data_IF_723222020940
#
_entry.id   IF_723222020940
#
_cell.length_a   1.000
_cell.length_b   1.000
_cell.length_c   1.000
_cell.angle_alpha   90.00
_cell.angle_beta   90.00
_cell.angle_gamma   90.00
#
_symmetry.space_group_name_H-M   'P 1'
#
loop_
_entity.id
_entity.type
_entity.pdbx_description
1 polymer ?
#
# COMPACT_ATOMS: atom_id res chain seq x y z
N UNK A 1 -9.24 -73.68 -66.81
CA UNK A 1 -8.33 -73.02 -66.44
C UNK A 1 -8.74 -71.09 -67.13
N UNK A 2 -8.87 -70.49 -65.91
CA UNK A 2 -8.80 -68.84 -65.35
C UNK A 2 -10.36 -68.77 -65.04
N UNK A 3 -10.52 -67.77 -64.18
CA UNK A 3 -10.11 -67.44 -63.22
C UNK A 3 -10.42 -66.34 -62.15
N UNK A 4 -10.75 -66.43 -61.16
CA UNK A 4 -11.51 -65.77 -60.10
C UNK A 4 -11.49 -64.16 -60.07
N UNK A 5 -12.20 -63.62 -59.90
CA UNK A 5 -12.57 -61.77 -59.44
C UNK A 5 -13.25 -61.80 -58.45
N UNK A 6 -12.90 -61.68 -57.84
CA UNK A 6 -13.78 -61.44 -56.19
C UNK A 6 -13.55 -59.39 -55.81
N UNK A 7 -14.35 -58.79 -56.41
CA UNK A 7 -14.68 -57.15 -56.16
C UNK A 7 -14.86 -57.15 -54.29
N UNK A 8 -13.44 -56.15 -54.38
CA UNK A 8 -13.15 -55.88 -52.68
C UNK A 8 -14.42 -54.03 -52.14
N UNK A 9 -14.98 -54.15 -51.30
CA UNK A 9 -15.86 -52.83 -51.34
C UNK A 9 -15.06 -51.56 -50.74
N UNK A 10 -15.01 -50.76 -51.52
CA UNK A 10 -14.60 -49.35 -51.17
C UNK A 10 -14.63 -49.03 -49.71
N UNK A 11 -13.31 -48.84 -49.06
CA UNK A 11 -13.36 -47.97 -47.57
C UNK A 11 -13.81 -46.63 -47.97
N UNK A 12 -15.08 -45.79 -47.50
CA UNK A 12 -15.08 -44.40 -47.11
C UNK A 12 -14.01 -43.89 -45.88
N UNK A 13 -13.23 -42.82 -46.30
CA UNK A 13 -12.06 -42.43 -45.87
C UNK A 13 -12.85 -41.33 -44.54
N UNK A 14 -12.69 -41.78 -43.17
CA UNK A 14 -13.21 -40.60 -42.36
C UNK A 14 -12.38 -38.98 -42.56
N UNK A 15 -13.22 -38.02 -42.35
CA UNK A 15 -12.54 -36.71 -42.57
C UNK A 15 -11.17 -36.62 -41.34
N UNK A 16 -10.34 -35.63 -41.62
CA UNK A 16 -8.86 -35.36 -40.81
C UNK A 16 -9.89 -34.46 -39.68
N UNK A 17 -9.57 -35.01 -38.34
CA UNK A 17 -9.94 -33.76 -37.51
C UNK A 17 -9.02 -32.33 -37.17
N UNK A 18 -9.72 -31.09 -37.91
CA UNK A 18 -9.58 -29.92 -37.89
C UNK A 18 -8.30 -29.47 -37.18
N UNK A 19 -7.36 -28.68 -37.24
CA UNK A 19 -6.33 -28.10 -36.27
C UNK A 19 -6.75 -27.68 -35.08
N UNK A 20 -7.14 -27.96 -33.94
CA UNK A 20 -7.29 -27.48 -32.52
C UNK A 20 -6.20 -25.97 -32.62
N UNK A 21 -6.93 -24.98 -33.09
CA UNK A 21 -6.14 -23.75 -32.69
C UNK A 21 -6.04 -23.21 -31.30
N UNK A 22 -4.71 -23.25 -30.96
CA UNK A 22 -3.82 -23.61 -29.54
C UNK A 22 -4.61 -21.70 -29.13
N UNK A 23 -5.44 -21.77 -28.29
CA UNK A 23 -6.06 -20.55 -27.15
C UNK A 23 -4.66 -19.82 -26.31
N UNK A 24 -3.97 -19.07 -26.95
CA UNK A 24 -2.59 -17.90 -26.19
C UNK A 24 -3.17 -18.71 -24.70
N UNK A 25 -2.45 -19.45 -24.11
CA UNK A 25 -2.30 -19.77 -22.34
C UNK A 25 -1.68 -18.36 -21.72
N UNK A 26 -2.85 -17.82 -20.80
CA UNK A 26 -2.89 -16.38 -20.25
C UNK A 26 -1.54 -16.86 -19.32
N UNK A 27 -0.40 -16.34 -19.08
CA UNK A 27 0.59 -16.18 -18.16
C UNK A 27 0.25 -16.29 -17.07
N UNK A 28 -0.15 -17.46 -16.33
CA UNK A 28 -1.13 -17.43 -14.98
C UNK A 28 -0.10 -16.47 -14.00
N UNK A 29 -1.16 -15.91 -13.48
CA UNK A 29 -0.57 -14.53 -12.82
C UNK A 29 -0.42 -15.94 -11.12
N UNK A 30 1.03 -15.36 -10.60
CA UNK A 30 1.97 -16.43 -9.54
C UNK A 30 0.55 -16.00 -8.87
N UNK A 31 0.43 -17.46 -7.91
CA UNK A 31 -0.16 -17.66 -6.49
C UNK A 31 0.12 -17.28 -5.34
N UNK A 32 0.75 -16.43 -5.25
CA UNK A 32 1.94 -15.99 -4.21
C UNK A 32 2.58 -14.55 -4.75
N UNK A 33 1.94 -13.71 -3.99
CA UNK A 33 2.88 -12.07 -4.73
C UNK A 33 4.35 -12.30 -4.08
N UNK A 34 5.29 -11.51 -5.00
CA UNK A 34 6.38 -11.75 -4.86
C UNK A 34 6.83 -10.21 -3.29
N UNK A 35 6.90 -10.97 -2.67
CA UNK A 35 7.40 -10.00 -1.35
C UNK A 35 8.56 -8.99 -1.01
N UNK A 36 9.16 -8.25 -0.57
CA UNK A 36 10.17 -7.85 -0.09
C UNK A 36 10.60 -8.86 0.83
N UNK A 37 12.21 -9.09 0.88
CA UNK A 37 13.03 -9.88 1.57
C UNK A 37 13.02 -9.41 3.20
N UNK A 38 12.76 -9.60 4.21
CA UNK A 38 12.45 -9.27 5.42
C UNK A 38 14.00 -8.53 5.90
N UNK A 39 15.41 -8.72 5.23
CA UNK A 39 16.48 -7.81 5.26
C UNK A 39 16.21 -6.79 4.47
N UNK A 40 15.66 -6.72 3.35
CA UNK A 40 15.61 -5.49 2.67
C UNK A 40 14.47 -4.67 3.34
N UNK A 41 13.13 -5.29 3.81
CA UNK A 41 12.23 -4.43 4.94
C UNK A 41 12.81 -3.93 6.20
N UNK A 42 13.91 -4.42 6.68
CA UNK A 42 14.50 -3.75 7.81
C UNK A 42 15.72 -2.58 7.35
N UNK A 43 16.38 -3.41 6.25
CA UNK A 43 16.51 -2.16 5.66
C UNK A 43 15.81 -0.55 5.69
N UNK A 44 15.14 -1.06 4.72
CA UNK A 44 13.78 0.16 4.35
C UNK A 44 13.56 0.60 5.40
N UNK A 45 12.98 -0.10 6.19
CA UNK A 45 12.74 0.81 7.67
C UNK A 45 13.53 1.61 8.61
N UNK A 46 14.46 1.04 8.58
CA UNK A 46 15.85 1.69 9.39
C UNK A 46 16.20 3.02 8.66
N UNK A 47 16.26 2.74 7.18
CA UNK A 47 16.47 3.78 6.64
C UNK A 47 15.12 5.45 6.48
N UNK A 48 14.41 4.67 6.59
CA UNK A 48 13.19 5.47 7.08
C UNK A 48 13.10 6.15 7.77
N UNK A 49 13.24 5.66 9.24
CA UNK A 49 13.32 5.79 10.47
C UNK A 49 14.25 7.16 10.74
N UNK A 50 15.62 7.06 10.18
CA UNK A 50 16.48 7.34 10.68
C UNK A 50 16.17 9.03 9.25
N UNK A 51 16.22 8.89 8.41
CA UNK A 51 15.81 9.97 7.45
C UNK A 51 14.16 11.29 7.79
N UNK A 52 13.40 9.78 8.60
CA UNK A 52 12.08 11.01 9.46
C UNK A 52 12.90 11.91 10.29
N UNK A 53 13.34 11.19 11.13
CA UNK A 53 13.91 11.72 12.20
C UNK A 53 14.86 12.84 11.97
N UNK A 54 15.68 12.85 10.93
CA UNK A 54 16.61 13.79 10.81
C UNK A 54 15.93 15.25 9.86
N UNK A 55 14.71 14.66 9.33
CA UNK A 55 13.47 15.60 8.47
C UNK A 55 12.73 16.41 9.47
N UNK A 56 12.03 15.67 10.70
CA UNK A 56 11.16 16.47 11.62
C UNK A 56 12.14 17.44 12.79
N UNK A 57 13.14 16.56 13.37
CA UNK A 57 13.33 17.03 14.39
C UNK A 57 14.27 18.62 14.25
N UNK A 58 14.64 18.91 13.35
CA UNK A 58 15.09 20.19 13.11
C UNK A 58 14.06 21.22 12.93
N UNK A 59 13.07 21.43 12.03
CA UNK A 59 11.81 22.30 12.05
C UNK A 59 10.81 22.23 13.61
N UNK A 60 10.85 21.09 14.15
CA UNK A 60 10.30 20.61 15.49
C UNK A 60 11.06 21.64 16.24
N UNK A 61 12.23 21.33 16.72
CA UNK A 61 13.11 22.17 17.44
C UNK A 61 12.94 23.63 17.26
N UNK A 62 13.09 24.14 16.09
CA UNK A 62 13.07 25.42 16.06
C UNK A 62 11.87 25.83 16.10
N UNK A 63 10.34 25.47 15.69
CA UNK A 63 9.25 26.11 15.84
C UNK A 63 8.62 25.99 17.21
N UNK A 64 9.50 24.50 18.11
CA UNK A 64 9.13 24.27 19.71
C UNK A 64 9.49 25.37 20.39
N UNK A 65 10.50 25.85 20.08
CA UNK A 65 11.73 26.41 21.09
C UNK A 65 12.20 25.49 22.26
N UNK A 66 12.02 23.94 22.09
CA UNK A 66 12.04 23.34 23.04
C UNK A 66 13.42 22.24 22.48
N UNK A 67 14.08 21.66 23.76
CA UNK A 67 15.28 20.72 23.17
C UNK A 67 14.37 19.08 22.82
N UNK A 68 14.55 18.62 21.72
CA UNK A 68 14.25 17.41 20.97
C UNK A 68 13.91 16.15 22.17
N UNK A 69 14.79 16.02 23.38
CA UNK A 69 14.56 15.18 24.17
C UNK A 69 13.36 15.33 25.26
N UNK A 70 13.02 16.60 25.22
CA UNK A 70 12.08 16.60 26.47
C UNK A 70 10.94 17.31 25.73
N UNK A 71 10.77 16.80 24.46
CA UNK A 71 9.59 16.57 23.34
C UNK A 71 9.49 15.38 23.18
N UNK A 72 10.44 14.16 23.26
CA UNK A 72 10.08 13.18 23.24
C UNK A 72 9.01 11.96 24.08
N UNK A 73 8.58 12.80 24.93
CA UNK A 73 7.37 12.11 25.75
C UNK A 73 6.02 12.42 24.88
N UNK A 74 5.37 13.45 24.31
CA UNK A 74 4.71 13.98 23.96
C UNK A 74 4.64 13.55 21.97
N UNK A 75 6.06 13.64 21.38
CA UNK A 75 6.02 12.47 20.25
C UNK A 75 5.44 11.02 20.73
N UNK A 76 5.52 10.15 21.19
CA UNK A 76 5.48 9.35 21.49
C UNK A 76 4.24 9.01 22.15
N UNK A 77 3.86 9.64 22.97
CA UNK A 77 1.94 9.92 23.11
C UNK A 77 0.85 10.20 21.48
N UNK A 78 1.58 10.78 20.86
CA UNK A 78 1.20 11.02 19.69
C UNK A 78 1.06 9.99 18.57
N UNK A 79 2.45 9.50 18.19
CA UNK A 79 2.54 8.48 17.89
C UNK A 79 1.35 7.22 18.29
N UNK A 80 1.45 6.97 19.48
CA UNK A 80 0.81 5.68 20.00
C UNK A 80 -0.82 6.51 19.85
N UNK A 81 -1.58 7.53 20.00
CA UNK A 81 -2.65 8.05 19.50
C UNK A 81 -2.91 8.00 17.79
N UNK A 82 -2.14 8.49 17.37
CA UNK A 82 -1.74 7.70 15.71
C UNK A 82 -2.07 6.45 15.62
N UNK A 83 -1.09 5.54 15.93
CA UNK A 83 -1.35 4.11 15.62
C UNK A 83 -2.68 3.40 16.20
N UNK A 84 -3.20 3.62 17.03
CA UNK A 84 -4.42 3.03 17.68
C UNK A 84 -5.67 3.67 16.71
N UNK A 85 -5.65 4.84 16.15
CA UNK A 85 -6.85 5.51 15.50
C UNK A 85 -6.71 5.22 14.39
N UNK A 86 -5.61 5.00 13.76
CA UNK A 86 -5.45 4.09 12.22
C UNK A 86 -5.90 2.69 12.75
N UNK A 87 -5.46 1.45 13.51
CA UNK A 87 -6.34 0.45 13.64
C UNK A 87 -7.97 0.87 13.48
N UNK A 88 -8.05 1.35 14.51
CA UNK A 88 -9.57 1.93 14.93
C UNK A 88 -10.41 2.24 14.25
N UNK A 89 -10.08 2.92 13.45
CA UNK A 89 -10.68 4.22 11.86
C UNK A 89 -10.54 3.04 10.48
N UNK A 90 -9.61 2.58 10.14
CA UNK A 90 -9.47 1.53 9.20
C UNK A 90 -10.67 0.18 9.52
N UNK A 91 -10.56 -0.09 10.36
CA UNK A 91 -11.22 -1.38 10.83
C UNK A 91 -12.81 -0.91 10.93
N UNK A 92 -13.04 -0.06 11.52
CA UNK A 92 -14.57 0.50 11.52
C UNK A 92 -15.01 0.95 10.20
N UNK A 93 -14.14 1.62 9.31
CA UNK A 93 -14.90 2.00 8.25
C UNK A 93 -15.13 0.90 7.41
N UNK A 94 -14.07 -0.13 7.13
CA UNK A 94 -13.95 -1.05 6.17
C UNK A 94 -15.37 -1.85 6.85
N UNK A 95 -15.58 -1.99 7.87
CA UNK A 95 -16.73 -2.97 8.35
C UNK A 95 -18.02 -2.31 8.14
N UNK A 96 -18.32 -1.09 7.98
CA UNK A 96 -19.37 -0.26 7.56
C UNK A 96 -19.41 0.12 6.33
N UNK A 97 -18.89 0.03 5.32
CA UNK A 97 -18.26 0.05 3.57
C UNK A 97 -19.52 -1.32 3.15
N UNK A 98 -18.37 -2.34 3.97
CA UNK A 98 -18.91 -3.65 3.84
C UNK A 98 -19.69 -4.26 3.85
N UNK A 99 -20.64 -3.79 4.88
CA UNK A 99 -22.20 -3.50 5.70
C UNK A 99 -22.97 -3.16 4.58
N UNK A 100 -22.87 -2.20 3.95
CA UNK A 100 -23.77 -0.81 3.47
C UNK A 100 -23.84 -1.25 2.04
N UNK A 101 -22.65 -1.83 1.50
CA UNK A 101 -22.09 -1.72 -0.22
C UNK A 101 -21.54 -3.27 -0.68
N UNK A 102 -21.24 -4.11 0.01
CA UNK A 102 -20.92 -5.07 -0.13
C UNK A 102 -19.44 -5.54 -0.81
N UNK A 103 -18.42 -4.34 -0.83
CA UNK A 103 -17.55 -4.15 -1.42
C UNK A 103 -16.27 -3.97 -0.55
N UNK A 104 -15.79 -5.31 -1.13
CA UNK A 104 -14.45 -5.16 -0.12
C UNK A 104 -13.15 -3.68 -0.46
N UNK A 105 -12.33 -3.51 0.37
CA UNK A 105 -11.59 -2.14 0.65
C UNK A 105 -10.90 -2.36 -0.79
N UNK A 106 -10.26 -2.61 -1.40
CA UNK A 106 -9.41 -3.06 -2.75
C UNK A 106 -10.42 -2.39 -3.55
N UNK A 107 -11.39 -2.64 -4.01
CA UNK A 107 -12.34 -2.04 -4.85
C UNK A 107 -13.32 -1.00 -4.55
N UNK A 108 -12.34 -0.05 -3.32
CA UNK A 108 -12.87 1.10 -3.01
C UNK A 108 -12.60 2.22 -3.96
N UNK A 109 -14.26 3.02 -4.59
CA UNK A 109 -13.90 3.93 -5.86
C UNK A 109 -12.99 5.26 -4.96
N UNK A 110 -12.91 6.01 -6.16
CA UNK A 110 -12.00 7.21 -5.73
C UNK A 110 -12.19 8.26 -4.72
N UNK A 111 -13.81 8.53 -4.98
CA UNK A 111 -14.80 9.38 -4.07
C UNK A 111 -14.54 8.97 -2.94
N UNK A 112 -14.55 7.85 -2.49
CA UNK A 112 -14.98 7.24 -1.32
C UNK A 112 -13.61 7.33 -0.65
N UNK A 113 -12.52 7.06 -1.17
CA UNK A 113 -10.97 7.02 -0.75
C UNK A 113 -10.56 8.52 -0.17
N UNK A 114 -11.54 9.50 -0.99
CA UNK A 114 -10.65 10.90 -0.40
C UNK A 114 -11.93 11.02 0.59
N UNK A 115 -13.63 10.66 0.63
CA UNK A 115 -13.53 10.93 1.98
C UNK A 115 -13.32 9.91 3.49
N UNK A 116 -12.96 8.83 2.59
CA UNK A 116 -11.71 8.39 4.08
C UNK A 116 -11.12 8.70 4.42
N UNK A 117 -10.45 9.37 3.68
CA UNK A 117 -8.75 10.23 4.07
C UNK A 117 -8.97 11.66 4.55
N UNK A 118 -9.85 12.64 4.83
CA UNK A 118 -10.97 13.50 5.04
C UNK A 118 -11.56 13.35 6.38
N UNK A 119 -12.22 12.12 6.56
CA UNK A 119 -12.65 11.81 8.00
C UNK A 119 -11.32 10.75 8.91
N UNK A 120 -10.32 10.58 8.32
CA UNK A 120 -9.18 9.91 9.11
C UNK A 120 -8.48 10.93 9.52
N UNK A 121 -8.29 11.56 8.83
CA UNK A 121 -6.91 12.85 9.18
C UNK A 121 -8.01 13.73 9.69
N UNK A 122 -9.37 14.56 9.61
CA UNK A 122 -10.33 15.49 10.62
C UNK A 122 -9.93 14.32 12.41
N UNK A 123 -10.85 13.52 12.07
CA UNK A 123 -10.62 12.66 13.43
C UNK A 123 -9.55 12.46 13.97
N UNK A 124 -7.75 12.13 13.23
CA UNK A 124 -6.60 11.85 14.21
C UNK A 124 -6.62 13.50 14.77
N UNK A 125 -6.55 14.53 13.87
CA UNK A 125 -6.64 16.05 14.43
C UNK A 125 -7.40 16.21 15.87
N UNK A 126 -8.39 15.82 15.72
CA UNK A 126 -9.30 15.91 17.03
C UNK A 126 -8.72 15.65 18.06
N UNK A 127 -8.27 14.06 17.81
CA UNK A 127 -7.73 13.67 19.26
C UNK A 127 -5.99 14.09 18.91
N UNK A 128 -5.16 14.50 18.37
CA UNK A 128 -3.55 15.16 18.37
C UNK A 128 -3.84 16.93 18.81
N UNK A 129 -4.74 17.51 18.32
CA UNK A 129 -5.17 18.63 18.51
C UNK A 129 -4.93 19.38 19.42
N UNK A 130 -5.88 18.53 20.69
CA UNK A 130 -5.85 18.63 22.27
C UNK A 130 -4.70 18.30 22.87
N UNK A 131 -3.88 17.48 22.62
CA UNK A 131 -2.39 17.00 23.29
C UNK A 131 -1.52 18.01 23.27
N UNK A 132 -1.44 18.25 21.86
CA UNK A 132 -0.62 19.05 21.30
C UNK A 132 -0.59 20.65 22.25
N UNK A 133 -1.71 21.53 21.89
CA UNK A 133 -2.38 22.63 22.88
C UNK A 133 -2.00 22.19 24.65
N UNK A 134 -2.10 21.20 25.03
CA UNK A 134 -2.19 20.91 26.18
C UNK A 134 -1.15 20.90 26.76
N UNK A 135 0.17 20.12 26.17
CA UNK A 135 1.62 19.75 26.48
C UNK A 135 2.31 21.04 25.43
N UNK A 136 2.48 21.85 24.81
CA UNK A 136 3.17 23.16 24.27
C UNK A 136 2.53 24.20 24.87
N UNK A 137 1.31 24.26 25.05
CA UNK A 137 1.09 25.38 25.22
C UNK A 137 0.88 26.28 24.20
N UNK A 138 0.59 26.21 23.17
CA UNK A 138 0.39 26.91 22.14
C UNK A 138 -0.99 27.49 22.06
N UNK A 139 -1.09 27.91 20.80
CA UNK A 139 -2.92 28.53 20.60
C UNK A 139 -3.13 27.64 20.08
N UNK A 140 -5.04 27.17 20.15
CA UNK A 140 -5.27 26.00 19.05
C UNK A 140 -4.52 26.28 17.45
N UNK A 141 -4.85 27.55 16.88
CA UNK A 141 -4.63 27.80 15.42
C UNK A 141 -3.21 27.54 15.34
N UNK A 142 -2.10 28.09 16.09
CA UNK A 142 -0.56 27.65 16.13
C UNK A 142 -0.34 25.81 16.33
N UNK A 143 -0.55 25.66 17.18
CA UNK A 143 -0.67 24.17 17.16
C UNK A 143 -1.45 23.24 15.65
N UNK A 144 -2.79 24.22 15.69
CA UNK A 144 -3.07 23.49 14.47
C UNK A 144 -2.29 23.92 13.03
N UNK A 145 -1.64 24.21 12.75
CA UNK A 145 -0.64 24.63 11.85
C UNK A 145 0.48 23.61 11.92
N UNK A 146 0.81 24.15 13.00
CA UNK A 146 2.32 23.24 13.22
C UNK A 146 1.88 21.62 13.23
N UNK A 147 0.52 20.75 13.41
CA UNK A 147 0.62 19.43 13.67
C UNK A 147 -0.11 19.39 11.78
N UNK A 148 -0.34 20.37 11.13
CA UNK A 148 -0.79 20.15 9.87
C UNK A 148 0.37 20.11 8.85
N UNK A 149 1.26 21.20 9.25
CA UNK A 149 2.28 21.42 8.61
C UNK A 149 3.47 20.05 9.20
N UNK A 150 3.55 19.70 9.78
CA UNK A 150 4.38 18.43 10.41
C UNK A 150 4.17 17.01 9.49
N UNK A 151 2.46 16.83 9.49
CA UNK A 151 1.96 15.65 8.89
C UNK A 151 1.89 15.90 7.32
N UNK A 152 2.11 16.88 6.44
CA UNK A 152 2.42 17.19 5.02
C UNK A 152 3.58 16.98 4.73
N UNK A 153 4.78 17.44 5.91
CA UNK A 153 5.94 17.23 5.60
C UNK A 153 6.63 16.14 5.52
N UNK A 154 5.60 15.16 6.59
CA UNK A 154 6.00 13.76 6.63
C UNK A 154 5.71 12.68 5.10
N UNK A 155 4.14 13.44 5.01
CA UNK A 155 3.20 12.40 4.07
C UNK A 155 4.51 12.62 2.84
N UNK A 156 4.97 13.92 2.50
CA UNK A 156 5.58 13.98 1.03
C UNK A 156 7.33 13.57 1.19
N UNK A 157 7.48 13.42 2.16
CA UNK A 157 8.88 12.86 2.66
C UNK A 157 8.76 11.18 2.39
N UNK A 158 7.66 10.40 2.84
CA UNK A 158 7.36 9.44 2.53
C UNK A 158 7.44 8.96 1.18
N UNK A 159 6.20 9.60 1.06
CA UNK A 159 6.21 9.53 -0.30
C UNK A 159 7.79 9.67 -1.47
N UNK A 160 8.57 10.45 -1.34
CA UNK A 160 9.88 10.57 -1.63
C UNK A 160 10.46 9.83 -1.39
N UNK A 161 10.93 9.27 -0.72
CA UNK A 161 11.82 7.79 0.22
C UNK A 161 10.98 6.83 -0.13
N UNK A 162 10.05 6.74 -0.28
CA UNK A 162 9.36 5.05 -0.95
C UNK A 162 9.92 5.11 -2.26
N UNK A 163 9.34 6.16 -3.36
CA UNK A 163 9.96 5.84 -4.69
C UNK A 163 11.77 5.98 -4.51
N UNK A 164 12.31 6.74 -4.15
CA UNK A 164 13.76 6.63 -4.32
C UNK A 164 13.85 5.24 -3.40
N UNK A 165 13.58 4.40 -2.77
CA UNK A 165 13.74 3.13 -1.96
C UNK A 165 13.94 2.40 -3.21
N UNK A 166 12.23 2.01 -3.92
CA UNK A 166 12.16 1.14 -5.22
C UNK A 166 12.86 1.30 -6.30
N UNK A 167 13.64 2.51 -6.50
CA UNK A 167 14.35 3.08 -7.69
C UNK A 167 15.93 2.00 -7.11
N UNK A 168 16.11 2.26 -5.86
CA UNK A 168 17.68 2.07 -5.75
C UNK A 168 17.62 0.48 -5.42
N UNK A 169 16.44 -0.09 -4.82
CA UNK A 169 16.63 -1.40 -4.50
C UNK A 169 15.35 -1.99 -4.82
N UNK A 170 14.79 -2.25 -6.16
CA UNK A 170 14.12 -2.96 -7.19
C UNK A 170 13.55 -4.52 -6.59
N UNK A 171 12.44 -4.70 -6.18
CA UNK A 171 12.23 -6.24 -6.22
C UNK A 171 11.98 -7.21 -7.50
N UNK A 172 13.22 -8.10 -7.70
CA UNK A 172 13.56 -8.41 -9.15
C UNK A 172 12.33 -8.76 -9.51
N UNK A 173 11.96 -8.76 -11.08
CA UNK A 173 10.76 -9.41 -11.36
C UNK A 173 11.34 -11.21 -11.34
N UNK A 174 10.17 -11.91 -11.07
CA UNK A 174 10.38 -13.45 -11.43
C UNK A 174 10.89 -13.40 -12.97
N UNK A 175 12.10 -14.30 -12.31
CA UNK A 175 12.57 -14.66 -14.37
C UNK A 175 11.88 -15.20 -15.08
N UNK A 176 11.51 -14.38 -16.31
CA UNK A 176 10.87 -14.75 -17.23
C UNK A 176 10.97 -16.68 -17.36
N UNK A 177 10.31 -17.43 -17.33
CA UNK A 177 10.34 -18.67 -17.76
C UNK A 177 11.28 -18.46 -19.03
N UNK A 178 11.87 -18.89 -19.39
CA UNK A 178 12.79 -19.34 -20.09
C UNK A 178 12.46 -19.92 -21.30
N UNK A 179 12.60 -19.17 -22.68
CA UNK A 179 12.25 -20.32 -23.73
C UNK A 179 13.19 -20.47 -23.98
#
# INVERSE_FOLDING_TARGET
MSRNASAAPRQSASPSPLPQSATPRNPAVPAVPKLRSFRDRLRQIALFEIGGLLLISPPFAWASGVPLVESAGMLAVLALIAALWNGAFNTCFDWVEGRLTGRTADRRPLRLRCLHAVFFEGGLLMLTLPVIVLWSGLAWVEALVADIGLALAYTGYALVFNLGYDRMFPIDPAPAAGR
#
